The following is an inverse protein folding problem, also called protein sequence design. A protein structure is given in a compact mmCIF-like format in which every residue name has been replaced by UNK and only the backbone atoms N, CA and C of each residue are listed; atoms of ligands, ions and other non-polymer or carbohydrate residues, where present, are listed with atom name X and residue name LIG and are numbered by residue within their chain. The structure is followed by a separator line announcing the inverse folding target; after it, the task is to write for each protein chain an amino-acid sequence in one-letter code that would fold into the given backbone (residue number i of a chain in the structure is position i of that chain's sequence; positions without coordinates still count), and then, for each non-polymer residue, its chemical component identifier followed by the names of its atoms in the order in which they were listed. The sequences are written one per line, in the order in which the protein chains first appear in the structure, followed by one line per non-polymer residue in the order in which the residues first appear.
data_IF_258872605695
#
_entry.id   IF_258872605695
#
_cell.length_a   1.000
_cell.length_b   1.000
_cell.length_c   1.000
_cell.angle_alpha   90.00
_cell.angle_beta   90.00
_cell.angle_gamma   90.00
#
_symmetry.space_group_name_H-M   'P 1'
#
loop_
_entity.id
_entity.type
_entity.pdbx_description
1 polymer ?
#
# COMPACT_ATOMS: atom_id res chain seq x y z
N UNK A 1 19.64 11.90 -10.28
CA UNK A 1 20.03 10.88 -10.71
C UNK A 1 19.52 10.97 -11.51
N UNK A 2 19.57 10.86 -12.81
CA UNK A 2 18.65 10.29 -13.87
C UNK A 2 19.09 8.57 -14.18
N UNK A 3 18.04 7.56 -13.61
CA UNK A 3 18.96 6.14 -14.05
C UNK A 3 17.78 5.71 -15.06
N UNK A 4 18.21 5.37 -16.08
CA UNK A 4 17.23 4.75 -17.08
C UNK A 4 16.26 3.43 -16.34
N UNK A 5 15.16 3.28 -16.98
CA UNK A 5 14.17 2.56 -17.16
C UNK A 5 15.00 1.53 -16.49
N UNK A 6 15.97 0.57 -17.64
CA UNK A 6 16.80 -0.66 -17.84
C UNK A 6 17.56 -0.79 -15.90
N UNK A 7 18.19 0.33 -15.87
CA UNK A 7 19.18 0.46 -14.57
C UNK A 7 18.48 0.26 -13.31
N UNK A 8 16.76 0.64 -13.17
CA UNK A 8 15.65 0.23 -12.32
C UNK A 8 15.38 -1.04 -11.81
N UNK A 9 15.08 -1.96 -13.55
CA UNK A 9 15.01 -3.33 -13.16
C UNK A 9 16.21 -3.81 -12.58
N UNK A 10 17.02 -3.76 -12.49
CA UNK A 10 17.92 -4.36 -11.81
C UNK A 10 18.31 -4.46 -10.51
N UNK A 11 16.64 -3.86 -9.68
CA UNK A 11 16.82 -3.83 -8.16
C UNK A 11 15.50 -4.26 -7.93
N UNK A 12 15.20 -4.99 -9.36
CA UNK A 12 13.38 -5.46 -8.68
C UNK A 12 12.81 -6.88 -9.15
N UNK A 13 14.27 -7.35 -10.41
CA UNK A 13 13.84 -8.39 -10.81
C UNK A 13 15.58 -9.26 -11.05
N UNK A 14 15.79 -10.26 -10.93
CA UNK A 14 17.08 -11.31 -11.70
C UNK A 14 16.59 -11.21 -12.79
N UNK A 15 18.15 -10.90 -13.22
CA UNK A 15 18.64 -10.81 -14.85
C UNK A 15 18.04 -12.09 -15.15
N UNK A 16 17.49 -12.23 -16.71
CA UNK A 16 17.39 -13.09 -17.37
C UNK A 16 16.10 -14.05 -16.92
N UNK A 17 15.37 -13.34 -16.24
CA UNK A 17 14.20 -14.09 -15.94
C UNK A 17 12.92 -13.27 -16.62
N UNK A 18 11.99 -13.62 -17.21
CA UNK A 18 10.70 -13.21 -18.06
C UNK A 18 9.87 -12.54 -16.93
N UNK A 19 9.15 -11.77 -16.80
CA UNK A 19 8.55 -11.27 -16.14
C UNK A 19 6.76 -11.93 -16.24
N UNK A 20 6.32 -12.43 -15.04
CA UNK A 20 4.97 -13.33 -15.83
C UNK A 20 3.95 -12.19 -16.11
N UNK A 21 3.14 -12.10 -16.56
CA UNK A 21 1.93 -11.47 -17.19
C UNK A 21 0.84 -11.46 -16.47
N UNK A 22 -0.01 -10.70 -16.63
CA UNK A 22 -1.11 -10.03 -15.54
C UNK A 22 -2.28 -11.15 -15.36
N UNK A 23 -2.30 -12.00 -16.38
CA UNK A 23 -2.70 -13.87 -16.77
C UNK A 23 -2.74 -14.85 -15.57
N UNK A 24 -1.49 -14.76 -15.90
CA UNK A 24 -0.63 -15.84 -14.84
C UNK A 24 -0.42 -15.64 -13.02
N UNK A 25 -0.41 -14.35 -13.49
CA UNK A 25 -0.33 -13.91 -11.70
C UNK A 25 -1.61 -14.12 -11.79
N UNK A 26 -2.49 -13.46 -12.02
CA UNK A 26 -3.93 -14.02 -11.75
C UNK A 26 -4.38 -15.67 -11.36
N UNK A 27 -4.04 -16.22 -12.23
CA UNK A 27 -3.86 -17.63 -12.60
C UNK A 27 -3.06 -18.61 -11.45
N UNK A 28 -2.38 -18.14 -10.80
CA UNK A 28 -1.22 -18.05 -9.94
C UNK A 28 -2.55 -17.78 -8.27
N UNK A 29 -2.64 -16.90 -8.38
CA UNK A 29 -3.29 -15.90 -7.31
C UNK A 29 -4.79 -16.97 -7.06
N UNK A 30 -5.58 -17.13 -8.21
CA UNK A 30 -6.68 -18.01 -7.70
C UNK A 30 -7.03 -19.11 -7.80
N UNK A 31 -5.53 -19.85 -8.51
CA UNK A 31 -5.58 -21.36 -8.04
C UNK A 31 -5.15 -21.17 -6.88
N UNK A 32 -3.84 -20.66 -6.18
CA UNK A 32 -3.82 -21.18 -4.56
C UNK A 32 -5.11 -20.57 -3.42
N UNK A 33 -5.92 -19.63 -4.02
CA UNK A 33 -6.80 -19.33 -3.10
C UNK A 33 -8.21 -20.62 -3.26
N UNK A 34 -7.86 -21.47 -4.54
CA UNK A 34 -8.75 -22.87 -4.87
C UNK A 34 -8.17 -23.95 -3.84
N UNK A 35 -7.17 -23.94 -3.76
CA UNK A 35 -6.42 -25.44 -3.13
C UNK A 35 -6.34 -25.24 -1.58
N UNK A 36 -6.14 -23.94 -0.93
CA UNK A 36 -6.55 -23.61 0.04
C UNK A 36 -7.83 -23.41 0.90
N UNK A 37 -8.69 -23.26 -0.26
CA UNK A 37 -10.13 -22.89 0.11
C UNK A 37 -10.73 -21.95 0.74
N UNK A 38 -9.88 -20.74 0.14
CA UNK A 38 -10.52 -19.48 0.71
C UNK A 38 -12.03 -18.84 0.66
N UNK A 39 -12.51 -18.27 1.69
CA UNK A 39 -13.88 -17.92 1.03
C UNK A 39 -14.19 -17.09 0.21
N UNK A 40 -13.49 -15.73 -0.12
CA UNK A 40 -13.34 -15.21 -1.24
C UNK A 40 -11.73 -14.92 -1.17
N UNK A 41 -11.83 -13.80 -2.32
CA UNK A 41 -10.78 -13.12 -3.55
C UNK A 41 -10.87 -12.12 -3.35
N UNK A 42 -10.51 -10.72 -2.82
CA UNK A 42 -10.58 -9.63 -3.46
C UNK A 42 -9.32 -8.87 -3.93
N UNK A 43 -9.53 -8.12 -4.65
CA UNK A 43 -7.72 -7.05 -4.88
C UNK A 43 -8.24 -5.57 -4.57
N UNK A 44 -7.07 -4.87 -3.97
CA UNK A 44 -7.17 -3.41 -3.67
C UNK A 44 -6.07 -3.17 -4.47
N UNK A 45 -5.90 -1.38 -4.61
CA UNK A 45 -4.37 -0.85 -4.41
C UNK A 45 -4.64 -0.42 -5.71
N UNK A 46 -3.55 -0.48 -6.36
CA UNK A 46 -3.30 0.88 -7.72
C UNK A 46 -3.85 -0.11 -9.02
N UNK A 47 -3.97 -1.47 -9.11
CA UNK A 47 -4.59 -2.07 -9.94
C UNK A 47 -6.18 -2.00 -9.76
N UNK A 48 -6.61 -1.51 -8.78
CA UNK A 48 -8.49 -0.93 -9.05
C UNK A 48 -8.80 0.09 -9.40
N UNK A 49 -7.91 1.07 -8.85
CA UNK A 49 -8.07 2.36 -9.32
C UNK A 49 -7.97 2.61 -11.12
N UNK A 50 -8.86 2.95 -11.79
CA UNK A 50 -8.64 2.87 -13.33
C UNK A 50 -7.94 4.45 -13.25
N UNK A 51 -7.78 5.68 -12.55
CA UNK A 51 -6.36 6.63 -12.40
C UNK A 51 -5.08 6.42 -12.17
N UNK A 52 -4.73 5.23 -11.77
CA UNK A 52 -3.73 4.71 -11.09
C UNK A 52 -2.97 5.14 -12.67
N UNK A 53 -1.28 5.18 -12.70
CA UNK A 53 -0.34 5.16 -13.96
C UNK A 53 -0.57 3.31 -14.12
N UNK A 54 -0.71 2.32 -15.36
CA UNK A 54 -0.40 1.28 -15.72
C UNK A 54 0.94 1.22 -15.83
N UNK A 55 1.67 0.46 -15.17
CA UNK A 55 3.43 -0.23 -15.57
C UNK A 55 3.71 -1.24 -14.42
N UNK A 56 4.98 -1.51 -14.81
CA UNK A 56 5.56 -3.11 -14.33
C UNK A 56 5.51 -2.99 -12.84
N UNK A 57 5.35 -1.81 -12.27
CA UNK A 57 5.42 -1.54 -10.80
C UNK A 57 4.31 -1.39 -9.90
N UNK A 58 3.39 -1.42 -10.66
CA UNK A 58 1.94 -2.30 -10.10
C UNK A 58 2.07 -3.62 -9.16
N UNK A 59 2.36 -3.01 -8.51
CA UNK A 59 2.03 -4.84 -7.44
C UNK A 59 0.46 -5.67 -7.11
N UNK A 60 0.42 -6.58 -6.55
CA UNK A 60 -0.88 -6.97 -6.56
C UNK A 60 -1.22 -7.08 -5.11
N UNK A 61 -2.17 -6.43 -4.47
CA UNK A 61 -2.75 -6.07 -2.94
C UNK A 61 -3.94 -6.87 -2.90
N UNK A 62 -3.68 -8.51 -2.99
CA UNK A 62 -4.84 -9.44 -2.33
C UNK A 62 -5.16 -9.90 -1.42
N UNK A 63 -6.72 -9.90 -1.26
CA UNK A 63 -6.99 -10.47 0.01
C UNK A 63 -7.43 -11.64 0.17
N UNK A 64 -7.11 -12.57 0.56
CA UNK A 64 -8.32 -14.05 0.85
C UNK A 64 -8.98 -13.99 2.43
N UNK A 65 -10.08 -13.87 1.77
CA UNK A 65 -11.07 -14.18 3.21
C UNK A 65 -11.04 -15.90 3.87
N UNK A 66 -10.87 -16.03 4.71
CA UNK A 66 -10.52 -17.43 5.55
C UNK A 66 -11.35 -17.82 6.84
N UNK A 67 -11.24 -18.84 6.57
CA UNK A 67 -12.33 -19.38 7.77
C UNK A 67 -11.49 -19.53 9.18
N UNK A 68 -10.24 -20.54 8.93
CA UNK A 68 -9.28 -20.73 10.19
C UNK A 68 -7.70 -20.05 9.58
N UNK A 69 -7.81 -18.95 10.38
CA UNK A 69 -6.49 -18.35 10.07
C UNK A 69 -5.07 -18.97 10.47
N UNK A 70 -5.37 -19.17 11.90
CA UNK A 70 -4.20 -20.08 12.75
C UNK A 70 -3.86 -21.47 11.84
N UNK A 71 -4.70 -22.34 11.23
CA UNK A 71 -4.38 -23.60 10.36
C UNK A 71 -3.63 -23.23 9.54
N UNK A 72 -4.07 -21.89 8.45
CA UNK A 72 -3.19 -21.19 7.52
C UNK A 72 -1.81 -20.66 7.86
N UNK A 73 -1.62 -20.11 8.63
CA UNK A 73 -0.51 -20.18 9.35
C UNK A 73 0.63 -20.79 9.89
N UNK A 74 -0.04 -22.40 10.65
CA UNK A 74 0.66 -23.34 10.97
C UNK A 74 1.86 -23.29 10.30
N UNK A 75 1.31 -23.72 9.06
CA UNK A 75 2.09 -24.05 7.63
C UNK A 75 2.15 -23.17 6.69
N UNK A 76 3.68 -22.40 6.45
CA UNK A 76 3.55 -21.49 5.29
C UNK A 76 4.21 -22.36 3.84
N UNK A 77 4.52 -23.53 3.48
CA UNK A 77 5.20 -24.21 2.80
C UNK A 77 3.81 -24.06 1.16
N UNK A 78 2.27 -23.72 1.66
CA UNK A 78 1.62 -22.98 0.35
C UNK A 78 1.75 -21.56 -0.24
N UNK A 79 3.26 -21.23 0.24
CA UNK A 79 3.34 -20.26 -0.44
C UNK A 79 4.32 -19.99 -1.40
N UNK A 80 4.66 -21.07 -1.62
CA UNK A 80 5.57 -21.40 -2.71
C UNK A 80 4.96 -21.58 -3.80
N UNK A 81 3.46 -21.94 -3.70
CA UNK A 81 2.99 -21.74 -4.78
C UNK A 81 2.87 -20.70 -6.10
N UNK A 82 3.25 -19.74 -5.19
CA UNK A 82 3.25 -18.19 -6.04
C UNK A 82 4.98 -18.07 -6.88
N UNK A 83 5.78 -18.73 -6.73
CA UNK A 83 6.49 -18.60 -7.30
C UNK A 83 7.81 -18.59 -6.26
N UNK A 84 8.98 -18.23 -6.38
CA UNK A 84 10.33 -18.35 -6.06
C UNK A 84 10.53 -16.62 -5.72
N UNK A 85 10.80 -16.33 -4.29
CA UNK A 85 10.59 -15.30 -3.76
C UNK A 85 12.14 -14.65 -3.81
N UNK A 86 12.59 -13.51 -3.73
CA UNK A 86 13.78 -13.04 -3.19
C UNK A 86 13.51 -11.84 -2.02
N UNK A 87 12.73 -11.52 -1.84
CA UNK A 87 12.37 -10.88 -0.69
C UNK A 87 10.77 -11.51 -0.23
N UNK A 88 10.80 -12.09 0.79
CA UNK A 88 9.73 -11.93 1.97
C UNK A 88 9.84 -11.51 3.15
N UNK A 89 8.51 -10.50 3.72
CA UNK A 89 8.33 -10.25 4.90
C UNK A 89 6.81 -10.22 5.34
N UNK A 90 6.45 -10.88 6.44
CA UNK A 90 5.40 -11.35 7.48
C UNK A 90 5.21 -9.99 8.28
N UNK A 91 3.95 -9.70 7.90
CA UNK A 91 3.38 -8.58 8.73
C UNK A 91 2.37 -9.03 9.99
N UNK A 92 2.17 -8.94 11.11
CA UNK A 92 1.59 -9.40 12.41
C UNK A 92 0.41 -7.63 12.17
N UNK A 93 -0.92 -8.17 11.85
CA UNK A 93 -1.67 -6.95 11.94
C UNK A 93 -2.93 -7.97 12.55
N UNK A 94 -3.40 -6.79 13.68
CA UNK A 94 -4.27 -7.25 14.86
C UNK A 94 -4.82 -8.57 14.39
N UNK A 95 -5.91 -8.53 13.66
CA UNK A 95 -6.71 -10.41 12.94
C UNK A 95 -6.29 -10.27 12.09
N UNK A 96 -4.71 -9.85 11.21
CA UNK A 96 -5.00 -10.15 9.90
C UNK A 96 -3.54 -10.54 9.78
N UNK A 97 -3.19 -11.10 8.82
CA UNK A 97 -1.64 -11.45 8.50
C UNK A 97 -1.62 -10.81 6.81
N UNK A 98 -0.25 -10.19 6.62
CA UNK A 98 -0.06 -9.73 5.59
C UNK A 98 1.46 -10.39 5.69
N UNK A 99 1.80 -11.32 3.97
CA UNK A 99 3.47 -11.69 3.56
C UNK A 99 3.25 -10.34 1.97
N UNK A 100 4.48 -10.07 2.19
CA UNK A 100 4.80 -8.86 1.10
C UNK A 100 5.63 -9.70 0.61
N UNK A 101 5.75 -10.45 -0.88
CA UNK A 101 6.57 -10.93 -1.63
C UNK A 101 6.65 -10.45 -2.64
N UNK A 102 8.06 -10.35 -3.10
CA UNK A 102 8.71 -9.72 -4.53
C UNK A 102 9.50 -10.96 -5.16
N UNK A 103 9.05 -11.40 -6.18
CA UNK A 103 9.54 -12.82 -6.88
C UNK A 103 10.51 -12.87 -8.05
N UNK A 104 11.33 -13.36 -8.80
CA UNK A 104 12.63 -13.00 -8.92
C UNK A 104 12.10 -12.42 -10.47
N UNK A 105 11.18 -13.00 -10.89
CA UNK A 105 10.39 -11.91 -12.20
C UNK A 105 10.21 -10.77 -11.79
N UNK A 106 10.17 -10.17 -11.01
CA UNK A 106 9.68 -8.47 -10.71
C UNK A 106 7.93 -8.18 -10.24
N UNK A 107 7.54 -9.63 -10.22
CA UNK A 107 5.91 -9.78 -9.65
C UNK A 107 6.23 -8.92 -8.09
N UNK A 108 5.18 -8.61 -7.17
CA UNK A 108 5.05 -8.62 -5.87
C UNK A 108 3.63 -8.63 -5.72
N UNK A 109 3.14 -9.56 -4.92
CA UNK A 109 2.19 -9.73 -4.22
C UNK A 109 2.24 -9.36 -2.69
N UNK A 110 0.85 -8.41 -2.56
CA UNK A 110 0.98 -7.76 -0.77
C UNK A 110 -0.30 -8.77 -0.42
N UNK A 111 0.19 -9.99 -0.13
CA UNK A 111 -1.62 -11.00 0.36
C UNK A 111 -1.98 -10.57 1.63
N UNK A 112 -2.70 -10.19 1.60
CA UNK A 112 -3.79 -10.42 3.28
C UNK A 112 -4.47 -11.33 3.37
N UNK A 113 -4.23 -12.31 4.35
CA UNK A 113 -5.45 -13.74 5.46
C UNK A 113 -6.15 -12.94 5.89
N UNK A 114 -7.29 -12.67 5.82
CA UNK A 114 -8.31 -12.15 6.80
C UNK A 114 -9.65 -12.68 7.41
N UNK A 115 -9.62 -13.29 8.51
CA UNK A 115 -10.90 -14.07 9.02
C UNK A 115 -12.05 -13.21 8.40
N UNK A 116 -13.17 -14.14 8.13
CA UNK A 116 -14.39 -13.63 7.61
C UNK A 116 -15.41 -12.20 8.68
N UNK A 117 -14.90 -12.71 9.63
CA UNK A 117 -15.80 -11.79 10.59
C UNK A 117 -14.92 -10.49 10.57
N UNK A 118 -13.53 -10.37 9.84
CA UNK A 118 -13.18 -8.99 10.29
C UNK A 118 -13.11 -8.29 8.68
N UNK A 119 -14.39 -8.91 7.87
CA UNK A 119 -14.27 -7.97 6.08
C UNK A 119 -14.21 -6.91 6.37
N UNK A 120 -15.33 -6.24 7.46
CA UNK A 120 -15.46 -4.85 7.55
C UNK A 120 -14.49 -4.16 7.71
N UNK A 121 -13.57 -4.35 8.41
CA UNK A 121 -12.00 -3.66 8.58
C UNK A 121 -11.45 -3.94 7.59
N UNK A 122 -11.36 -4.46 6.50
CA UNK A 122 -10.30 -4.69 6.02
C UNK A 122 -11.14 -3.66 4.45
N UNK A 123 -12.48 -4.02 4.45
CA UNK A 123 -12.96 -3.23 3.58
C UNK A 123 -12.64 -1.15 3.86
N UNK A 124 -12.98 -1.52 5.39
CA UNK A 124 -12.74 0.25 6.10
C UNK A 124 -11.47 0.45 6.15
N UNK A 125 -10.65 -0.47 5.81
CA UNK A 125 -9.28 -0.32 5.68
C UNK A 125 -9.10 0.47 4.05
N UNK A 126 -9.79 -0.35 2.76
CA UNK A 126 -9.45 0.57 1.62
C UNK A 126 -10.40 1.35 0.91
N UNK A 127 -9.69 2.13 0.38
CA UNK A 127 -10.78 3.06 -0.54
C UNK A 127 -10.79 2.20 -1.67
N UNK A 128 -10.85 1.61 -2.67
CA UNK A 128 -11.28 0.71 -3.56
C UNK A 128 -10.50 -0.71 -3.69
N UNK A 129 -11.80 -1.20 -3.97
CA UNK A 129 -10.98 -3.17 -4.26
C UNK A 129 -12.49 -3.32 -5.15
N UNK A 130 -11.71 -4.35 -5.70
CA UNK A 130 -12.47 -5.68 -6.85
C UNK A 130 -12.33 -6.93 -6.38
N UNK A 131 -13.55 -7.57 -6.34
CA UNK A 131 -13.81 -8.99 -5.86
C UNK A 131 -13.43 -9.51 -6.69
N UNK A 132 -12.55 -10.40 -6.66
CA UNK A 132 -12.12 -11.45 -8.21
C UNK A 132 -12.86 -13.01 -8.12
N UNK A 133 -13.08 -13.54 -6.42
CA UNK A 133 -13.89 -15.05 -6.44
C UNK A 133 -14.64 -14.82 -5.13
N UNK A 134 -16.22 -14.56 -5.20
CA UNK A 134 -16.89 -14.55 -4.16
C UNK A 134 -18.06 -15.50 -3.83
N UNK A 135 -18.10 -17.19 -4.15
CA UNK A 135 -19.15 -18.12 -4.53
C UNK A 135 -19.69 -17.79 -3.29
N UNK A 136 -20.08 -17.37 -2.08
CA UNK A 136 -21.12 -16.67 -0.75
C UNK A 136 -21.64 -15.58 -0.69
N UNK A 137 -21.20 -14.71 -1.63
CA UNK A 137 -21.54 -13.58 -1.31
C UNK A 137 -21.15 -12.29 -0.41
N UNK A 138 -20.05 -12.86 0.25
CA UNK A 138 -19.38 -12.27 1.40
C UNK A 138 -19.29 -10.63 1.33
N UNK A 139 -19.04 -10.01 0.12
CA UNK A 139 -18.59 -8.78 -0.20
C UNK A 139 -20.03 -7.71 -1.00
N UNK A 140 -21.16 -9.02 -1.15
CA UNK A 140 -22.11 -8.14 -0.90
C UNK A 140 -22.84 -6.67 -0.74
N UNK A 141 -22.84 -7.07 0.74
CA UNK A 141 -23.51 -5.56 1.43
C UNK A 141 -22.28 -4.54 1.44
N UNK A 142 -21.18 -4.79 0.42
CA UNK A 142 -20.09 -3.52 0.64
C UNK A 142 -19.88 -3.25 -0.46
N UNK A 143 -19.62 -1.41 -0.32
CA UNK A 143 -19.21 -0.85 -1.58
C UNK A 143 -17.42 -0.16 -1.48
N UNK A 144 -16.75 0.08 -2.52
CA UNK A 144 -16.04 0.93 -2.29
C UNK A 144 -15.81 2.31 -1.95
N UNK A 145 -14.76 2.45 -0.94
CA UNK A 145 -15.29 4.04 -0.47
C UNK A 145 -13.52 4.93 -0.98
N UNK A 146 -14.10 5.56 -2.41
CA UNK A 146 -12.77 6.27 -2.83
C UNK A 146 -12.93 7.50 -1.88
N UNK A 147 -13.12 8.31 -1.83
CA UNK A 147 -13.33 9.10 -0.39
C UNK A 147 -12.00 9.32 0.74
N UNK A 148 -11.57 7.79 1.14
CA UNK A 148 -10.72 7.48 1.94
C UNK A 148 -9.41 8.21 2.01
N UNK A 149 -9.14 8.68 0.72
CA UNK A 149 -7.70 9.16 0.35
C UNK A 149 -8.08 10.84 0.33
N UNK A 150 -9.14 11.19 0.62
CA UNK A 150 -9.38 12.84 -0.15
C UNK A 150 -8.61 13.38 1.00
N UNK A 151 -8.09 14.36 0.20
CA UNK A 151 -7.75 15.44 1.12
C UNK A 151 -8.59 16.05 1.95
N UNK A 152 -8.75 16.36 3.53
CA UNK A 152 -9.68 16.81 4.58
C UNK A 152 -9.66 18.27 3.88
N UNK A 153 -10.07 19.36 3.37
CA UNK A 153 -10.50 20.80 3.57
C UNK A 153 -9.96 21.58 4.46
N UNK A 154 -8.91 21.89 4.53
CA UNK A 154 -8.07 22.78 6.02
C UNK A 154 -9.53 24.10 6.21
N UNK A 155 -9.46 24.26 7.80
CA UNK A 155 -9.91 25.31 8.12
C UNK A 155 -9.18 26.09 8.32
N UNK A 156 -9.04 27.64 8.39
CA UNK A 156 -8.35 28.83 8.50
C UNK A 156 -7.25 28.38 9.58
N UNK A 157 -8.10 27.64 10.87
CA UNK A 157 -7.43 27.28 11.77
C UNK A 157 -6.23 25.84 12.10
N UNK A 158 -6.36 25.17 10.70
CA UNK A 158 -5.40 24.46 10.80
C UNK A 158 -4.73 24.72 10.04
N UNK A 159 -4.65 25.55 8.66
CA UNK A 159 -3.88 26.31 8.08
C UNK A 159 -2.61 26.50 9.08
N UNK A 160 -2.83 27.48 10.37
CA UNK A 160 -2.21 28.61 10.56
C UNK A 160 -1.44 27.82 11.60
N UNK A 161 -2.57 26.80 12.28
CA UNK A 161 -1.69 25.11 13.22
C UNK A 161 -0.25 24.85 12.27
N UNK A 162 -0.80 24.32 11.12
CA UNK A 162 0.66 23.48 10.63
C UNK A 162 1.40 24.17 9.73
N UNK A 163 1.59 26.27 9.59
CA UNK A 163 1.98 27.00 8.98
C UNK A 163 3.15 27.13 10.73
N UNK A 164 2.35 27.02 11.92
CA UNK A 164 3.59 27.56 13.06
C UNK A 164 4.14 26.69 13.50
N UNK A 165 3.60 25.26 13.59
CA UNK A 165 4.19 24.03 13.41
C UNK A 165 5.65 23.66 12.99
N UNK A 166 5.43 23.76 11.45
CA UNK A 166 6.34 24.06 10.37
C UNK A 166 7.38 25.45 10.96
N UNK A 167 7.07 26.21 11.36
CA UNK A 167 7.82 27.36 11.41
C UNK A 167 8.73 27.00 12.78
N UNK A 168 7.78 26.42 13.83
CA UNK A 168 8.61 26.10 15.42
C UNK A 168 9.43 24.72 15.47
N UNK A 169 8.83 24.05 14.92
CA UNK A 169 9.95 22.90 14.53
C UNK A 169 11.45 23.32 13.70
N UNK A 170 10.93 23.92 12.48
CA UNK A 170 12.70 24.55 11.83
C UNK A 170 13.38 25.04 12.76
N UNK A 171 13.54 25.66 13.78
CA UNK A 171 14.15 26.23 14.65
C UNK A 171 14.93 25.55 15.49
N UNK A 172 14.02 24.17 15.49
CA UNK A 172 15.26 22.98 16.49
C UNK A 172 15.94 22.56 14.92
N UNK A 173 15.88 22.01 13.97
CA UNK A 173 16.44 21.54 12.99
C UNK A 173 17.62 22.84 12.79
N UNK A 174 17.64 23.96 12.64
CA UNK A 174 18.54 25.22 13.20
C UNK A 174 19.52 24.78 14.03
N UNK A 175 19.05 24.76 14.87
CA UNK A 175 19.91 24.89 16.13
C UNK A 175 20.80 23.43 16.44
N UNK A 176 20.06 22.15 15.88
CA UNK A 176 20.67 20.93 15.75
C UNK A 176 21.68 21.36 14.76
N UNK A 177 21.57 21.61 13.51
CA UNK A 177 22.89 21.91 12.76
C UNK A 177 23.79 23.09 13.67
N UNK A 178 23.74 24.15 14.06
CA UNK A 178 24.56 24.45 14.78
C UNK A 178 25.04 23.95 15.78
N UNK A 179 24.60 23.21 16.49
CA UNK A 179 25.66 22.29 17.84
C UNK A 179 26.16 20.66 16.89
N UNK A 180 25.82 20.46 15.42
CA UNK A 180 26.79 19.73 15.00
C UNK A 180 25.79 18.34 15.75
N UNK A 181 24.56 18.23 15.96
CA UNK A 181 23.77 17.58 16.43
C UNK A 181 23.02 16.73 15.21
N UNK A 182 23.08 16.20 14.24
CA UNK A 182 23.06 16.12 12.74
C UNK A 182 21.81 15.05 12.43
N UNK A 183 21.61 14.11 13.29
CA UNK A 183 20.65 12.66 13.52
C UNK A 183 19.37 14.13 14.46
N UNK A 184 19.96 14.72 15.34
CA UNK A 184 18.57 15.02 15.90
C UNK A 184 17.54 16.43 14.95
N UNK A 185 18.98 17.09 13.86
CA UNK A 185 18.24 17.70 13.19
C UNK A 185 17.55 17.24 11.76
N UNK A 186 17.89 16.22 11.37
CA UNK A 186 17.02 15.12 10.51
C UNK A 186 16.23 15.00 11.07
N UNK A 187 15.91 14.38 11.98
CA UNK A 187 14.51 13.79 12.47
C UNK A 187 13.53 15.19 12.75
N UNK A 188 14.07 16.02 13.18
CA UNK A 188 12.96 17.25 13.31
C UNK A 188 12.52 17.56 11.69
N UNK A 189 13.82 17.50 10.68
CA UNK A 189 13.65 18.18 9.44
C UNK A 189 12.46 17.02 8.85
N UNK A 190 12.39 15.08 8.80
CA UNK A 190 11.59 14.52 8.30
C UNK A 190 10.63 14.06 9.26
N UNK A 191 10.61 14.71 10.05
CA UNK A 191 9.50 14.06 11.14
C UNK A 191 8.78 14.98 11.19
N UNK A 192 9.17 16.30 10.90
CA UNK A 192 7.80 17.36 11.69
C UNK A 192 7.97 17.97 10.42
N UNK A 193 9.04 18.77 10.15
CA UNK A 193 8.53 19.76 9.19
C UNK A 193 8.44 19.14 7.62
N UNK A 194 8.47 18.00 7.45
CA UNK A 194 8.36 17.22 6.01
C UNK A 194 7.03 17.40 6.09
N UNK A 195 6.42 16.55 7.52
CA UNK A 195 4.74 16.48 7.46
C UNK A 195 4.30 17.41 7.00
N UNK A 196 3.94 18.60 7.91
CA UNK A 196 3.54 19.77 7.89
C UNK A 196 3.40 20.43 6.42
N UNK A 197 4.92 20.26 5.97
CA UNK A 197 4.98 20.94 4.50
C UNK A 197 3.99 19.91 3.44
N UNK A 198 4.12 18.84 3.61
CA UNK A 198 3.04 17.93 2.85
C UNK A 198 1.67 18.27 2.88
N UNK A 199 0.72 18.53 4.25
CA UNK A 199 -0.11 18.37 4.43
C UNK A 199 -0.40 20.12 4.07
N UNK A 200 0.57 20.95 3.88
CA UNK A 200 0.42 22.76 3.17
C UNK A 200 0.14 22.39 1.47
N UNK A 201 1.08 21.67 0.92
CA UNK A 201 0.86 21.48 0.01
C UNK A 201 -0.31 20.39 -0.72
N UNK A 202 -0.59 19.79 0.10
CA UNK A 202 -1.82 18.81 -0.34
C UNK A 202 -3.12 19.92 -0.38
N UNK A 203 -3.17 20.40 0.44
CA UNK A 203 -4.28 21.25 1.15
C UNK A 203 -3.99 22.41 -0.49
N UNK A 204 -2.77 23.06 -1.05
CA UNK A 204 -2.58 24.13 -2.31
C UNK A 204 -2.92 23.08 -3.24
N UNK A 205 -2.71 22.31 -3.47
CA UNK A 205 -2.76 21.24 -5.20
C UNK A 205 -4.39 21.36 -5.06
N UNK A 206 -4.78 20.79 -3.85
CA UNK A 206 -6.93 20.42 -3.72
C UNK A 206 -7.40 22.01 -4.29
N UNK A 207 -6.92 23.53 -3.87
CA UNK A 207 -7.28 24.15 -3.93
C UNK A 207 -7.19 24.48 -5.37
N UNK A 208 -5.53 24.41 -6.50
CA UNK A 208 -5.56 24.99 -7.72
C UNK A 208 -6.93 23.66 -8.31
N UNK A 209 -6.60 22.68 -7.98
CA UNK A 209 -7.55 21.76 -9.03
C UNK A 209 -8.71 21.85 -9.16
N UNK A 210 -9.11 22.39 -7.91
CA UNK A 210 -10.93 22.26 -7.26
C UNK A 210 -11.05 20.93 -7.05
N UNK A 211 -10.25 19.95 -6.27
CA UNK A 211 -10.83 18.58 -5.98
C UNK A 211 -10.09 18.51 -4.58
N UNK A 212 -10.62 17.74 -4.42
CA UNK A 212 -10.00 17.11 -2.24
C UNK A 212 -9.50 15.51 -2.66
N UNK A 213 -9.39 15.08 -3.83
CA UNK A 213 -8.79 13.89 -4.64
C UNK A 213 -7.69 13.67 -4.94
N UNK A 214 -6.86 14.16 -3.67
CA UNK A 214 -5.62 14.40 -4.55
C UNK A 214 -4.16 13.45 -4.48
N UNK A 215 -5.02 11.82 -4.26
CA UNK A 215 -4.69 10.53 -4.11
C UNK A 215 -4.12 10.43 -3.42
N UNK A 216 -3.71 9.35 -2.69
CA UNK A 216 -3.11 7.85 -1.88
C UNK A 216 -1.59 8.52 -1.86
N UNK A 217 -0.69 9.61 -0.69
CA UNK A 217 0.34 9.51 -0.44
C UNK A 217 1.07 10.87 -1.37
N UNK A 218 -0.70 11.74 -1.69
CA UNK A 218 0.01 12.58 -2.68
C UNK A 218 0.27 12.27 -4.17
N UNK A 219 -0.02 11.27 -4.65
CA UNK A 219 0.33 10.68 -6.14
C UNK A 219 -0.63 11.52 -7.06
#
# INVERSE_FOLDING_TARGET
IDMSSTELKVFTKKAGIPMRTETEMFGVILQTAKVLQVNAVAMSGSRTNPNAPKDEFQDYDVVYIVEDLDALVADLAWLERFGKRMIEQHVLLDHRRLYLMLFEDGNRIDLTLCPKEHIKEWVDSEADFTVLDDPQGLFDSYAPTPKRYWTVAASATDFDKSCNEFWWVSAYVVKGIYRNHLVYATDHLYGICQQELLKLLAWQVAADKGTVDVGKNYK
#
